data_IF_095444811435
#
_entry.id   IF_095444811435
#
_cell.length_a   1.000
_cell.length_b   1.000
_cell.length_c   1.000
_cell.angle_alpha   90.00
_cell.angle_beta   90.00
_cell.angle_gamma   90.00
#
_symmetry.space_group_name_H-M   'P 1'
#
loop_
_entity.id
_entity.type
_entity.pdbx_description
1 polymer ?
#
# COMPACT_ATOMS: atom_id res chain seq x y z
N UNK A 1 -4.75 4.90 22.71
CA UNK A 1 -4.03 3.46 22.79
C UNK A 1 -3.12 3.04 23.22
N UNK A 2 -2.98 1.93 24.25
CA UNK A 2 -1.77 1.47 24.55
C UNK A 2 -0.99 0.82 23.51
N UNK A 3 0.31 0.46 23.90
CA UNK A 3 1.72 0.11 23.16
C UNK A 3 1.17 -1.29 22.42
N UNK A 4 0.80 -1.84 22.83
CA UNK A 4 0.47 -3.61 22.25
C UNK A 4 -0.63 -3.06 21.18
N UNK A 5 -1.62 -2.34 21.46
CA UNK A 5 -2.96 -2.07 20.71
C UNK A 5 -2.35 -1.44 19.28
N UNK A 6 -1.35 -0.45 19.60
CA UNK A 6 -0.50 0.56 18.27
C UNK A 6 0.15 -0.33 17.79
N UNK A 7 0.75 -1.42 18.42
CA UNK A 7 1.70 -2.00 16.91
C UNK A 7 1.32 -3.13 16.26
N UNK A 8 -0.03 -3.52 16.98
CA UNK A 8 -0.95 -3.86 16.10
C UNK A 8 -1.92 -3.57 15.12
N UNK A 9 -2.33 -2.17 15.42
CA UNK A 9 -3.02 -1.19 14.47
C UNK A 9 -2.10 -1.31 13.14
N UNK A 10 -0.77 -0.65 13.25
CA UNK A 10 0.58 -0.44 12.79
C UNK A 10 0.82 -1.86 11.60
N UNK A 11 0.72 -2.62 12.58
CA UNK A 11 1.15 -4.49 11.42
C UNK A 11 0.32 -4.43 10.77
N UNK A 12 -0.86 -4.20 11.00
CA UNK A 12 -2.16 -4.60 9.97
C UNK A 12 -2.31 -3.84 8.90
N UNK A 13 -2.14 -2.46 9.18
CA UNK A 13 -2.30 -1.58 8.05
C UNK A 13 -0.76 -1.78 6.90
N UNK A 14 0.15 -2.56 7.80
CA UNK A 14 1.72 -2.65 6.57
C UNK A 14 0.68 -3.87 6.19
N UNK A 15 0.63 -5.19 6.60
CA UNK A 15 -0.11 -6.16 5.77
C UNK A 15 -1.34 -5.83 4.89
N UNK A 16 -1.88 -5.08 5.15
CA UNK A 16 -3.01 -4.38 4.15
C UNK A 16 -2.59 -3.91 3.12
N UNK A 17 -1.50 -2.72 3.42
CA UNK A 17 -0.65 -1.99 2.51
C UNK A 17 -0.09 -3.24 1.19
N UNK A 18 0.78 -3.85 1.61
CA UNK A 18 1.31 -4.80 1.03
C UNK A 18 0.22 -5.69 -0.02
N UNK A 19 -0.81 -6.27 0.82
CA UNK A 19 -1.66 -7.15 -0.34
C UNK A 19 -2.35 -6.70 -1.53
N UNK A 20 -2.96 -4.85 -0.78
CA UNK A 20 -3.71 -4.47 -1.83
C UNK A 20 -2.41 -3.73 -2.94
N UNK A 21 -1.56 -3.92 -3.01
CA UNK A 21 -0.34 -3.27 -3.39
C UNK A 21 0.27 -4.06 -4.44
N UNK A 22 -0.58 -5.56 -4.33
CA UNK A 22 0.24 -6.54 -4.83
C UNK A 22 -0.59 -6.94 -6.14
N UNK A 23 -2.07 -6.56 -6.05
CA UNK A 23 -3.00 -7.22 -7.29
C UNK A 23 -2.60 -5.58 -7.97
N UNK A 24 -2.30 -4.49 -7.32
CA UNK A 24 -2.19 -3.29 -8.15
C UNK A 24 -0.64 -3.23 -9.09
N UNK A 25 0.50 -3.86 -8.28
CA UNK A 25 1.48 -3.81 -8.98
C UNK A 25 1.68 -4.72 -10.10
N UNK A 26 0.78 -6.34 -10.40
CA UNK A 26 0.80 -6.75 -11.25
C UNK A 26 -0.32 -6.41 -12.25
N UNK A 27 -1.17 -5.54 -12.10
CA UNK A 27 -1.85 -4.56 -13.33
C UNK A 27 -1.10 -3.68 -13.74
N UNK A 28 -0.01 -3.28 -12.86
CA UNK A 28 0.98 -1.53 -12.83
C UNK A 28 1.71 -2.11 -13.94
N UNK A 29 2.36 -3.40 -14.17
CA UNK A 29 3.19 -3.87 -15.00
C UNK A 29 3.04 -4.06 -16.48
N UNK A 30 1.85 -4.92 -16.13
CA UNK A 30 0.73 -5.12 -17.76
C UNK A 30 0.29 -3.90 -18.46
N UNK A 31 0.39 -2.14 -17.40
CA UNK A 31 -0.23 -1.59 -18.61
C UNK A 31 0.46 -0.99 -19.23
N UNK A 32 0.60 0.16 -20.30
CA UNK A 32 1.33 0.97 -20.97
C UNK A 32 1.69 2.16 -19.83
N UNK A 33 2.83 1.50 -19.90
CA UNK A 33 3.74 3.15 -18.94
C UNK A 33 3.41 4.41 -19.16
N UNK A 34 3.06 5.33 -17.99
CA UNK A 34 2.34 6.85 -18.51
C UNK A 34 0.92 6.19 -18.77
N UNK A 35 0.40 5.59 -19.01
CA UNK A 35 -1.17 5.77 -19.26
C UNK A 35 -1.57 6.23 -18.55
N UNK A 36 -2.82 6.51 -18.36
CA UNK A 36 -3.88 6.52 -17.19
C UNK A 36 -4.33 5.63 -16.36
N UNK A 37 -4.25 4.24 -17.23
CA UNK A 37 -4.53 2.91 -16.24
C UNK A 37 -3.32 2.87 -15.68
N UNK A 38 -1.84 2.89 -16.32
CA UNK A 38 -0.43 3.31 -15.08
C UNK A 38 -0.83 3.58 -14.15
N UNK A 39 -1.04 5.04 -14.36
CA UNK A 39 -0.89 6.40 -12.95
C UNK A 39 -2.12 5.80 -12.13
N UNK A 40 -3.57 5.12 -12.51
CA UNK A 40 -4.37 5.01 -11.37
C UNK A 40 -3.98 3.39 -10.74
N UNK A 41 -3.32 2.84 -11.08
CA UNK A 41 -2.95 1.56 -10.46
C UNK A 41 -1.83 1.76 -9.50
N UNK A 42 -1.20 2.86 -9.84
CA UNK A 42 -0.05 3.49 -8.67
C UNK A 42 -0.71 4.11 -7.69
N UNK A 43 -1.72 5.17 -7.80
CA UNK A 43 -2.23 6.17 -6.85
C UNK A 43 -3.62 5.59 -6.36
N UNK A 44 -4.62 4.87 -6.90
CA UNK A 44 -5.63 4.52 -6.34
C UNK A 44 -5.34 3.73 -4.44
N UNK A 45 -4.23 2.66 -4.57
CA UNK A 45 -4.25 2.44 -3.29
C UNK A 45 -3.53 3.31 -2.34
N UNK A 46 -3.01 4.63 -2.65
CA UNK A 46 -2.37 6.02 -1.78
C UNK A 46 -3.34 6.02 -1.06
N UNK A 47 -4.90 6.47 -1.70
CA UNK A 47 -6.15 6.97 -1.05
C UNK A 47 -6.31 5.84 0.12
N UNK A 48 -6.64 4.73 -0.21
CA UNK A 48 -6.58 3.69 0.63
C UNK A 48 -6.21 3.15 1.93
N UNK A 49 -5.00 3.66 2.08
CA UNK A 49 -4.08 3.50 3.08
C UNK A 49 -4.10 4.95 3.89
N UNK A 50 -4.00 5.99 3.38
CA UNK A 50 -4.34 6.85 3.63
C UNK A 50 -5.69 7.12 5.07
N UNK A 51 -6.76 6.70 4.34
CA UNK A 51 -7.97 6.39 5.04
C UNK A 51 -8.18 5.56 5.97
N UNK A 52 -7.25 4.37 5.47
CA UNK A 52 -7.31 3.35 6.59
C UNK A 52 -5.59 3.73 8.12
N UNK A 53 -5.11 4.83 7.69
CA UNK A 53 -4.69 5.36 8.30
C UNK A 53 -4.94 6.31 9.27
N UNK A 54 -6.04 7.18 8.86
CA UNK A 54 -6.35 8.56 9.17
C UNK A 54 -7.60 7.46 10.13
N UNK A 55 -8.09 6.69 10.11
CA UNK A 55 -9.32 6.42 10.83
C UNK A 55 -8.70 5.28 12.14
N UNK A 56 -7.48 4.96 11.86
CA UNK A 56 -6.93 4.03 13.21
C UNK A 56 -6.21 5.34 13.86
N UNK A 57 -6.16 6.69 13.50
CA UNK A 57 -5.63 7.67 14.42
C UNK A 57 -3.83 7.44 14.49
N UNK A 58 -3.43 6.80 14.00
CA UNK A 58 -1.56 6.39 13.75
C UNK A 58 -0.89 7.90 13.12
N UNK A 59 -0.07 8.33 13.64
CA UNK A 59 0.40 9.61 13.43
C UNK A 59 1.45 9.39 12.15
N UNK A 60 1.79 10.54 11.37
CA UNK A 60 2.59 11.09 10.48
C UNK A 60 3.61 10.40 10.47
N UNK A 61 4.39 10.60 11.22
CA UNK A 61 5.54 9.48 11.79
C UNK A 61 5.59 8.11 10.71
N UNK A 62 5.01 7.70 10.60
CA UNK A 62 4.55 6.04 10.26
C UNK A 62 4.30 5.91 9.34
N UNK A 63 4.02 7.05 8.13
CA UNK A 63 3.96 7.03 6.69
C UNK A 63 5.51 6.40 5.90
N UNK A 64 6.49 6.63 6.26
CA UNK A 64 7.23 5.88 5.52
C UNK A 64 7.29 4.11 5.80
N UNK A 65 6.47 3.85 7.02
CA UNK A 65 6.61 2.15 6.79
C UNK A 65 5.63 1.73 6.00
N UNK A 66 4.36 2.76 5.80
CA UNK A 66 3.40 2.13 4.63
C UNK A 66 4.04 2.30 3.31
N UNK A 67 4.84 3.18 3.25
CA UNK A 67 5.39 3.91 1.84
C UNK A 67 6.10 2.70 1.38
N UNK A 68 7.42 2.41 2.17
CA UNK A 68 7.86 0.90 2.21
C UNK A 68 7.37 -0.52 1.49
N UNK A 69 5.62 -0.75 2.76
CA UNK A 69 4.99 -1.60 2.27
C UNK A 69 4.28 -1.78 0.74
N UNK A 70 3.84 -0.66 0.60
CA UNK A 70 3.53 0.08 -0.78
C UNK A 70 4.34 -0.15 -2.14
N UNK A 71 5.36 0.29 -1.73
CA UNK A 71 6.59 -0.05 -2.81
C UNK A 71 6.82 -1.80 -2.98
N UNK A 72 7.46 -2.28 -2.19
CA UNK A 72 7.32 -3.33 -1.81
C UNK A 72 6.22 -4.74 -2.73
N UNK A 73 4.92 -4.27 -1.99
CA UNK A 73 3.51 -4.81 -3.05
C UNK A 73 3.62 -4.38 -4.38
N UNK A 74 4.25 -2.68 -4.64
CA UNK A 74 4.17 -2.94 -6.37
C UNK A 74 4.95 -3.19 -7.17
N UNK A 75 6.27 -3.80 -6.60
CA UNK A 75 7.66 -4.37 -7.33
C UNK A 75 6.80 -5.98 -6.99
N UNK A 76 6.75 -6.65 -5.84
CA UNK A 76 6.67 -8.00 -6.08
C UNK A 76 6.02 -7.91 -7.11
N UNK A 77 4.64 -7.59 -6.56
CA UNK A 77 3.21 -7.85 -7.54
C UNK A 77 3.48 -7.49 -9.25
N UNK A 78 4.48 -6.85 -9.01
CA UNK A 78 5.01 -6.34 -10.75
C UNK A 78 5.84 -7.82 -11.66
N UNK A 79 6.39 -8.82 -10.41
CA UNK A 79 6.72 -9.72 -10.52
C UNK A 79 6.30 -11.15 -10.63
N UNK A 80 5.04 -10.78 -10.63
CA UNK A 80 4.09 -12.43 -10.66
C UNK A 80 3.57 -12.55 -11.77
N UNK A 81 3.87 -13.81 -12.28
CA UNK A 81 3.43 -14.23 -13.56
C UNK A 81 2.02 -15.52 -13.40
N UNK A 82 0.89 -14.73 -12.54
CA UNK A 82 -0.24 -15.44 -12.73
C UNK A 82 -0.74 -15.33 -13.73
#
# INVERSE_FOLDING_TARGET
MDFLSKFNIIAAIFVFTLLINLPFGYARARAKRYSLRWFLYIHIPIPLIFIARIISHIDIKYIPIFAFAAIAGQLLGGRMEI
#
